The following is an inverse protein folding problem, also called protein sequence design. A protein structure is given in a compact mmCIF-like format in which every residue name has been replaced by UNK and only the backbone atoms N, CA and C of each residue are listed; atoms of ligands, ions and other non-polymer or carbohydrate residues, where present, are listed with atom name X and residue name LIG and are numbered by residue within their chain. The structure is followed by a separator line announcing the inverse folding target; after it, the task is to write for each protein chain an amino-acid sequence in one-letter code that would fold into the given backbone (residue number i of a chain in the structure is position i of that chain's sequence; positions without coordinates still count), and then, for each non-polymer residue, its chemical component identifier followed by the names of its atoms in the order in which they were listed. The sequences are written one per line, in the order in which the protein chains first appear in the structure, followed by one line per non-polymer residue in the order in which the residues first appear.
data_IF_048091371059
#
_entry.id   IF_048091371059
#
_cell.length_a   1.000
_cell.length_b   1.000
_cell.length_c   1.000
_cell.angle_alpha   90.00
_cell.angle_beta   90.00
_cell.angle_gamma   90.00
#
_symmetry.space_group_name_H-M   'P 1'
#
loop_
_entity.id
_entity.type
_entity.pdbx_description
1 polymer ?
#
# COMPACT_ATOMS: atom_id res chain seq x y z
N UNK A 1 -65.80 -51.53 26.17
CA UNK A 1 -65.31 -50.80 27.78
C UNK A 1 -64.80 -51.72 28.55
N UNK A 2 -63.39 -51.76 27.94
CA UNK A 2 -62.79 -52.93 29.01
C UNK A 2 -61.61 -51.61 29.79
N UNK A 3 -61.32 -51.08 30.87
CA UNK A 3 -60.22 -50.19 30.98
C UNK A 3 -58.94 -50.01 31.37
N UNK A 4 -57.90 -49.32 30.56
CA UNK A 4 -56.96 -50.07 31.12
C UNK A 4 -56.53 -49.38 33.15
N UNK A 5 -56.57 -50.40 34.21
CA UNK A 5 -56.07 -49.98 35.18
C UNK A 5 -54.35 -49.79 35.52
N UNK A 6 -53.94 -48.26 35.42
CA UNK A 6 -52.44 -48.34 35.55
C UNK A 6 -52.09 -48.88 37.37
N UNK A 7 -50.77 -49.40 36.92
CA UNK A 7 -50.52 -49.69 38.17
C UNK A 7 -49.43 -48.61 38.44
N UNK A 8 -49.30 -48.15 39.30
CA UNK A 8 -48.52 -47.02 39.53
C UNK A 8 -47.60 -47.69 40.82
N UNK A 9 -46.40 -48.15 40.70
CA UNK A 9 -45.52 -48.74 41.89
C UNK A 9 -44.48 -47.48 42.37
N UNK A 10 -44.70 -47.35 43.79
CA UNK A 10 -43.81 -46.19 44.28
C UNK A 10 -42.94 -46.36 44.13
N UNK A 11 -41.87 -45.17 43.90
CA UNK A 11 -40.50 -45.33 43.52
C UNK A 11 -39.75 -44.92 45.04
N UNK A 12 -38.59 -45.22 44.91
CA UNK A 12 -37.33 -45.96 45.90
C UNK A 12 -36.55 -44.67 45.97
N UNK A 13 -36.18 -43.85 47.43
CA UNK A 13 -35.43 -43.29 47.16
C UNK A 13 -34.08 -42.88 46.34
N UNK A 14 -33.60 -44.71 46.06
CA UNK A 14 -32.16 -44.73 45.32
C UNK A 14 -32.74 -44.50 43.59
N UNK A 15 -34.00 -44.96 43.12
CA UNK A 15 -34.44 -44.38 41.63
C UNK A 15 -34.70 -43.37 41.96
N UNK A 16 -34.77 -42.30 42.70
CA UNK A 16 -35.00 -41.11 42.53
C UNK A 16 -33.91 -39.75 42.85
N UNK A 17 -33.00 -40.71 43.24
CA UNK A 17 -31.53 -40.13 43.61
C UNK A 17 -30.57 -40.29 41.97
N UNK A 18 -30.52 -41.62 41.53
CA UNK A 18 -30.21 -42.18 40.53
C UNK A 18 -30.89 -41.15 39.11
N UNK A 19 -32.24 -41.04 38.99
CA UNK A 19 -32.77 -39.62 38.18
C UNK A 19 -32.33 -38.54 38.06
N UNK A 20 -32.51 -37.91 39.16
CA UNK A 20 -31.85 -36.34 39.47
C UNK A 20 -30.33 -36.42 39.20
N UNK A 21 -29.62 -37.62 39.29
CA UNK A 21 -28.26 -37.12 38.96
C UNK A 21 -28.23 -37.41 36.96
N UNK A 22 -29.08 -38.48 36.57
CA UNK A 22 -28.57 -38.64 35.40
C UNK A 22 -29.68 -37.74 34.49
N UNK A 23 -30.74 -36.81 35.42
CA UNK A 23 -30.73 -35.56 34.75
C UNK A 23 -29.90 -34.01 34.58
N UNK A 24 -29.25 -33.91 36.16
CA UNK A 24 -28.22 -33.28 35.98
C UNK A 24 -27.20 -33.43 35.17
N UNK A 25 -26.74 -34.46 34.74
CA UNK A 25 -25.78 -34.94 34.17
C UNK A 25 -26.34 -34.89 32.22
N UNK A 26 -27.60 -35.14 32.49
CA UNK A 26 -27.98 -34.74 30.54
C UNK A 26 -28.40 -33.32 30.45
N UNK A 27 -29.02 -32.75 31.63
CA UNK A 27 -29.48 -30.94 31.55
C UNK A 27 -27.54 -30.52 31.77
N UNK A 28 -26.54 -30.68 31.90
CA UNK A 28 -25.23 -30.28 31.80
C UNK A 28 -24.56 -30.29 30.22
N UNK A 29 -24.79 -31.52 30.08
CA UNK A 29 -24.60 -31.85 28.23
C UNK A 29 -24.92 -31.09 27.27
N UNK A 30 -26.36 -31.12 27.76
CA UNK A 30 -27.19 -29.66 27.09
C UNK A 30 -27.44 -28.24 27.24
N UNK A 31 -26.74 -27.93 28.20
CA UNK A 31 -26.18 -26.97 27.95
C UNK A 31 -25.08 -26.38 27.74
N UNK A 32 -23.92 -27.34 27.65
CA UNK A 32 -22.60 -27.07 27.19
C UNK A 32 -22.82 -26.68 25.57
N UNK A 33 -23.46 -27.92 25.04
CA UNK A 33 -24.14 -27.65 23.53
C UNK A 33 -24.58 -26.25 22.81
N UNK A 34 -25.58 -26.12 24.15
CA UNK A 34 -26.41 -24.44 23.29
C UNK A 34 -25.42 -23.71 23.78
N UNK A 35 -24.30 -23.68 24.97
CA UNK A 35 -23.65 -22.67 24.83
C UNK A 35 -22.65 -22.28 24.47
N UNK A 36 -21.82 -23.77 23.56
CA UNK A 36 -20.90 -23.82 22.25
C UNK A 36 -21.06 -23.24 21.50
N UNK A 37 -23.04 -23.15 20.63
CA UNK A 37 -23.29 -22.86 19.40
C UNK A 37 -23.15 -21.49 19.04
N UNK A 38 -22.47 -20.63 19.64
CA UNK A 38 -22.34 -18.94 19.44
C UNK A 38 -20.63 -19.18 18.78
N UNK A 39 -19.72 -20.28 19.58
CA UNK A 39 -18.10 -20.49 19.34
C UNK A 39 -18.34 -21.02 17.85
N UNK A 40 -19.41 -21.54 17.64
CA UNK A 40 -18.60 -22.45 16.06
C UNK A 40 -19.85 -21.59 14.98
N UNK A 41 -20.81 -21.02 15.54
CA UNK A 41 -21.22 -19.69 14.70
C UNK A 41 -20.01 -18.92 14.20
N UNK A 42 -19.56 -18.34 15.15
CA UNK A 42 -17.84 -17.35 14.76
C UNK A 42 -17.11 -18.28 14.51
N UNK A 43 -16.59 -19.03 14.71
CA UNK A 43 -16.02 -19.88 13.64
C UNK A 43 -16.33 -20.06 12.43
N UNK A 44 -18.03 -20.05 12.08
CA UNK A 44 -17.49 -20.01 10.22
C UNK A 44 -18.07 -18.77 10.06
N UNK A 45 -18.15 -18.02 10.59
CA UNK A 45 -17.98 -16.66 9.84
C UNK A 45 -16.57 -16.34 9.78
N UNK A 46 -15.79 -16.60 10.69
CA UNK A 46 -14.13 -16.21 10.31
C UNK A 46 -13.64 -17.07 8.95
N UNK A 47 -14.34 -18.34 8.91
CA UNK A 47 -13.97 -19.62 7.93
C UNK A 47 -13.90 -18.65 6.60
N UNK A 48 -15.56 -18.31 6.44
CA UNK A 48 -16.18 -17.65 5.33
C UNK A 48 -15.16 -16.63 4.67
N UNK A 49 -14.85 -15.28 5.94
CA UNK A 49 -14.31 -14.40 5.64
C UNK A 49 -13.18 -14.38 5.08
N UNK A 50 -12.15 -15.66 5.20
CA UNK A 50 -11.25 -16.11 5.12
C UNK A 50 -11.11 -17.04 3.78
N UNK A 51 -12.18 -17.45 3.55
CA UNK A 51 -11.99 -18.02 2.48
C UNK A 51 -12.82 -16.61 1.31
N UNK A 52 -13.08 -15.84 1.87
CA UNK A 52 -13.28 -14.65 0.96
C UNK A 52 -11.86 -14.17 0.58
N UNK A 53 -11.29 -14.28 1.35
CA UNK A 53 -9.59 -13.70 1.56
C UNK A 53 -8.94 -14.40 -0.04
N UNK A 54 -9.22 -15.65 0.26
CA UNK A 54 -8.62 -16.22 -0.41
C UNK A 54 -9.16 -16.56 -1.52
N UNK A 55 -10.71 -16.27 -1.86
CA UNK A 55 -10.93 -16.50 -3.31
C UNK A 55 -10.68 -15.10 -3.91
N UNK A 56 -10.37 -14.02 -2.92
CA UNK A 56 -9.69 -12.85 -3.86
C UNK A 56 -9.37 -12.59 -5.07
N UNK A 57 -9.68 -12.18 -6.27
CA UNK A 57 -8.82 -12.07 -7.58
C UNK A 57 -7.84 -11.38 -7.65
N UNK A 58 -6.37 -12.02 -7.47
CA UNK A 58 -4.77 -11.37 -7.70
C UNK A 58 -5.06 -9.90 -8.64
N UNK A 59 -5.26 -9.18 -8.57
CA UNK A 59 -5.28 -8.02 -9.68
C UNK A 59 -4.26 -7.51 -9.85
N UNK A 60 -3.23 -8.12 -9.02
CA UNK A 60 -1.99 -7.59 -9.64
C UNK A 60 -0.82 -8.78 -10.24
N UNK A 61 -1.73 -9.89 -10.58
CA UNK A 61 -1.09 -10.96 -11.45
C UNK A 61 -0.38 -10.78 -13.12
N UNK A 62 0.52 -10.86 -13.07
CA UNK A 62 2.04 -10.76 -14.18
C UNK A 62 1.86 -12.18 -15.73
N UNK A 63 0.83 -12.82 -15.20
CA UNK A 63 1.44 -14.00 -16.34
C UNK A 63 0.73 -13.56 -17.52
N UNK A 64 1.56 -13.90 -18.83
CA UNK A 64 1.94 -13.25 -20.32
C UNK A 64 2.28 -11.83 -20.49
N UNK A 65 2.08 -11.18 -19.48
CA UNK A 65 2.95 -9.72 -19.38
C UNK A 65 4.06 -9.69 -19.67
N UNK A 66 4.96 -8.47 -20.57
CA UNK A 66 5.91 -8.35 -21.40
C UNK A 66 7.07 -7.50 -19.75
N UNK A 67 7.92 -8.19 -19.54
CA UNK A 67 9.09 -7.62 -19.18
C UNK A 67 9.58 -6.19 -19.94
N UNK A 68 9.57 -5.52 -18.65
CA UNK A 68 10.40 -3.75 -19.25
C UNK A 68 12.12 -4.20 -19.19
N UNK A 69 12.80 -3.70 -20.31
CA UNK A 69 14.37 -3.60 -20.56
C UNK A 69 13.58 -2.48 -19.49
N UNK A 70 15.78 -1.29 -19.22
CA UNK A 70 15.47 -0.22 -19.18
C UNK A 70 14.46 0.95 -20.08
N UNK A 71 13.75 1.14 -18.97
CA UNK A 71 12.80 3.18 -19.55
C UNK A 71 13.40 4.23 -20.00
N UNK A 72 13.28 4.56 -21.51
CA UNK A 72 13.34 6.26 -21.85
C UNK A 72 12.42 7.24 -20.38
N UNK A 73 11.59 6.37 -20.29
CA UNK A 73 10.25 7.66 -19.61
C UNK A 73 9.81 7.85 -20.46
N UNK A 74 9.16 8.05 -21.50
CA UNK A 74 8.05 8.23 -22.19
C UNK A 74 7.04 8.05 -21.67
N UNK A 75 6.09 8.60 -21.13
CA UNK A 75 4.69 8.49 -20.98
C UNK A 75 3.39 9.17 -21.85
N UNK A 76 2.47 8.30 -22.38
CA UNK A 76 1.11 8.90 -23.10
C UNK A 76 -0.28 8.55 -22.70
N UNK A 77 -1.30 9.41 -22.41
CA UNK A 77 -2.25 8.69 -22.43
C UNK A 77 -3.32 9.29 -23.38
N UNK A 78 -4.19 8.43 -24.10
CA UNK A 78 -4.68 8.30 -25.12
C UNK A 78 -6.05 8.16 -25.46
N UNK A 79 -6.96 9.26 -25.39
CA UNK A 79 -8.35 9.77 -24.86
C UNK A 79 -8.88 8.89 -23.21
N UNK A 80 -8.22 8.72 -22.48
CA UNK A 80 -8.20 8.25 -21.32
C UNK A 80 -9.14 8.63 -20.41
N UNK A 81 -10.21 7.35 -20.00
CA UNK A 81 -11.57 7.47 -18.96
C UNK A 81 -11.44 6.84 -18.07
N UNK A 82 -11.33 7.56 -16.76
CA UNK A 82 -11.23 6.63 -15.24
C UNK A 82 -12.52 6.64 -14.75
N UNK A 83 -12.93 6.21 -13.86
CA UNK A 83 -13.91 6.22 -13.03
C UNK A 83 -13.73 5.38 -11.43
N UNK A 84 -13.54 5.88 -10.45
CA UNK A 84 -13.49 4.63 -9.54
C UNK A 84 -14.94 3.96 -9.12
N UNK A 85 -14.69 2.65 -8.14
CA UNK A 85 -16.22 1.84 -8.66
C UNK A 85 -16.91 2.26 -7.98
N UNK A 86 -16.96 2.94 -6.64
CA UNK A 86 -17.70 3.90 -6.10
C UNK A 86 -17.85 5.37 -6.32
N UNK A 87 -17.69 5.90 -7.06
CA UNK A 87 -17.49 7.51 -7.42
C UNK A 87 -18.48 7.31 -8.82
N UNK A 88 -19.84 8.24 -8.37
CA UNK A 88 -20.67 8.87 -9.18
C UNK A 88 -20.11 9.49 -10.38
N UNK A 89 -18.97 10.05 -10.59
CA UNK A 89 -18.64 11.05 -11.57
C UNK A 89 -17.44 10.40 -11.85
N UNK A 90 -16.74 10.44 -13.67
CA UNK A 90 -15.15 10.09 -13.98
C UNK A 90 -14.48 10.93 -13.37
N UNK A 91 -13.72 10.49 -12.79
CA UNK A 91 -12.09 11.23 -12.44
C UNK A 91 -11.38 12.21 -13.51
N UNK A 92 -11.23 11.45 -14.79
CA UNK A 92 -10.62 11.31 -15.89
C UNK A 92 -11.87 10.93 -17.00
N UNK A 93 -12.31 12.00 -17.89
CA UNK A 93 -12.94 11.69 -19.32
C UNK A 93 -12.18 12.19 -20.76
N UNK A 94 -11.42 11.54 -21.34
CA UNK A 94 -11.33 11.63 -22.53
C UNK A 94 -9.82 12.29 -22.41
N UNK A 95 -8.88 11.78 -21.56
CA UNK A 95 -7.70 12.92 -21.13
C UNK A 95 -6.40 12.22 -22.48
N UNK A 96 -6.04 13.23 -23.15
CA UNK A 96 -4.44 13.19 -23.18
C UNK A 96 -3.89 14.36 -23.10
N UNK A 97 -2.86 13.23 -22.74
CA UNK A 97 -1.62 13.53 -22.29
C UNK A 97 -0.31 13.02 -22.26
N UNK A 98 1.06 13.85 -23.01
CA UNK A 98 2.29 13.54 -22.94
C UNK A 98 3.49 13.81 -22.15
N UNK A 99 4.08 12.91 -21.76
CA UNK A 99 5.16 13.09 -20.71
C UNK A 99 6.44 12.64 -21.69
N UNK A 100 7.36 13.77 -22.37
CA UNK A 100 8.76 13.20 -23.32
C UNK A 100 9.71 12.48 -22.17
N UNK A 101 10.25 11.91 -22.36
CA UNK A 101 11.82 11.51 -21.81
C UNK A 101 12.64 12.06 -21.34
N UNK A 102 12.64 12.03 -20.41
CA UNK A 102 13.69 13.26 -19.49
C UNK A 102 13.01 14.64 -19.04
N UNK A 103 12.67 14.60 -19.43
CA UNK A 103 11.37 15.96 -19.27
C UNK A 103 10.45 16.27 -17.75
N UNK A 104 9.90 17.00 -17.30
CA UNK A 104 9.06 17.11 -16.36
C UNK A 104 7.57 18.18 -16.62
N UNK A 105 6.57 17.35 -15.99
CA UNK A 105 5.34 17.64 -16.66
C UNK A 105 4.45 17.84 -15.27
N UNK A 106 3.98 18.68 -15.08
CA UNK A 106 2.99 19.50 -14.06
C UNK A 106 1.74 19.62 -14.09
N UNK A 107 1.16 18.73 -12.94
CA UNK A 107 -0.07 18.39 -13.21
C UNK A 107 -0.66 19.38 -11.82
N UNK A 108 -1.77 20.67 -12.21
CA UNK A 108 -1.83 21.76 -11.59
C UNK A 108 -3.30 21.83 -11.30
N UNK A 109 -3.75 22.06 -9.90
CA UNK A 109 -4.79 21.86 -10.06
C UNK A 109 -5.81 21.59 -8.50
N UNK A 110 -7.28 22.00 -8.53
CA UNK A 110 -7.58 22.02 -7.04
C UNK A 110 -7.81 20.04 -6.86
N UNK A 111 -8.20 20.53 -5.37
CA UNK A 111 -8.14 18.58 -4.59
C UNK A 111 -9.81 18.03 -5.64
N UNK A 112 -9.29 16.33 -6.06
CA UNK A 112 -10.38 15.80 -6.36
C UNK A 112 -10.60 16.11 -8.38
N UNK A 113 -9.46 17.04 -9.00
CA UNK A 113 -8.96 16.65 -9.74
C UNK A 113 -8.49 15.99 -10.75
N UNK A 114 -8.44 14.60 -10.48
CA UNK A 114 -7.86 13.74 -11.23
C UNK A 114 -6.30 13.40 -10.95
N UNK A 115 -5.99 14.72 -10.71
CA UNK A 115 -4.41 14.32 -10.58
C UNK A 115 -3.56 13.21 -9.98
N UNK A 116 -4.12 13.03 -8.95
CA UNK A 116 -3.54 11.32 -8.23
C UNK A 116 -4.14 10.63 -9.22
N UNK A 117 -5.18 10.38 -9.52
CA UNK A 117 -5.52 9.39 -10.81
C UNK A 117 -4.88 9.36 -11.61
N UNK A 118 -4.20 10.20 -12.37
CA UNK A 118 -3.13 10.52 -12.88
C UNK A 118 -1.73 9.44 -12.78
N UNK A 119 -1.63 9.88 -11.45
CA UNK A 119 -0.55 8.91 -10.94
C UNK A 119 -0.67 7.36 -10.83
N UNK A 120 -1.81 6.98 -9.93
CA UNK A 120 -2.24 5.80 -9.85
C UNK A 120 -2.22 4.96 -11.32
N UNK A 121 -3.55 5.32 -12.35
CA UNK A 121 -2.57 5.00 -13.63
C UNK A 121 -1.45 4.62 -14.45
N UNK A 122 -0.38 5.82 -14.21
CA UNK A 122 0.93 5.37 -14.47
C UNK A 122 1.73 4.02 -13.49
N UNK A 123 1.35 4.26 -12.43
CA UNK A 123 1.61 2.40 -11.53
C UNK A 123 0.99 1.55 -11.71
N UNK A 124 0.07 1.63 -12.64
CA UNK A 124 -0.48 0.65 -12.68
C UNK A 124 -1.49 0.10 -11.70
N UNK A 125 -1.91 0.75 -10.44
CA UNK A 125 -2.83 0.83 -9.77
C UNK A 125 -4.49 0.49 -10.30
N UNK A 126 -4.40 1.02 -11.32
CA UNK A 126 -5.69 0.83 -12.20
C UNK A 126 -5.41 0.67 -13.57
N UNK A 127 -6.49 0.58 -14.53
CA UNK A 127 -6.90 0.59 -15.65
C UNK A 127 -7.26 1.25 -16.51
N UNK A 128 -7.20 2.01 -17.35
CA UNK A 128 -8.32 3.13 -17.98
C UNK A 128 -9.51 1.87 -18.48
N UNK A 129 -10.31 2.85 -18.42
CA UNK A 129 -11.82 2.13 -18.58
C UNK A 129 -12.39 2.67 -20.21
N UNK A 130 -11.82 3.32 -20.86
CA UNK A 130 -11.48 3.79 -21.91
C UNK A 130 -10.44 4.60 -22.28
N UNK A 131 -9.85 4.18 -23.76
CA UNK A 131 -8.12 5.32 -23.82
C UNK A 131 -7.36 4.25 -23.82
N UNK A 132 -6.07 4.52 -23.66
CA UNK A 132 -5.05 4.34 -23.32
C UNK A 132 -4.01 4.65 -22.74
N UNK A 133 -3.56 4.10 -21.53
CA UNK A 133 -1.95 4.56 -21.15
C UNK A 133 -0.73 4.05 -21.88
N UNK A 134 0.75 4.57 -22.21
CA UNK A 134 1.51 4.00 -23.14
C UNK A 134 2.74 4.29 -22.10
N UNK A 135 3.39 3.50 -21.60
CA UNK A 135 4.95 3.75 -21.29
C UNK A 135 6.20 3.27 -22.33
N UNK A 136 6.93 4.18 -22.68
CA UNK A 136 7.80 3.71 -24.23
C UNK A 136 6.90 3.06 -25.16
N UNK A 137 5.72 3.26 -25.74
CA UNK A 137 5.27 3.58 -26.62
C UNK A 137 4.01 1.73 -26.33
N UNK A 138 4.51 1.15 -25.45
CA UNK A 138 3.75 -0.29 -25.15
C UNK A 138 2.40 0.15 -24.09
N UNK A 139 1.71 -0.19 -24.46
CA UNK A 139 0.18 -0.57 -23.58
C UNK A 139 0.23 -0.81 -22.11
N UNK A 140 -0.14 0.17 -21.23
CA UNK A 140 0.54 -0.45 -19.92
C UNK A 140 -0.21 -1.99 -19.43
N UNK A 141 -1.53 -2.13 -20.02
CA UNK A 141 -2.42 -3.72 -19.66
C UNK A 141 -1.04 -4.58 -20.18
N UNK A 142 -0.35 -4.53 -21.12
CA UNK A 142 0.93 -5.45 -21.89
C UNK A 142 2.04 -5.72 -20.75
N UNK A 143 2.29 -4.68 -19.66
CA UNK A 143 3.73 -4.60 -19.44
C UNK A 143 3.35 -5.20 -17.83
N UNK A 144 4.51 -5.96 -17.71
CA UNK A 144 4.69 -6.68 -16.35
C UNK A 144 4.69 -5.39 -15.18
N UNK A 145 3.90 -5.21 -14.34
CA UNK A 145 4.04 -4.24 -13.15
C UNK A 145 5.56 -4.51 -12.20
N UNK A 146 5.71 -5.35 -11.97
CA UNK A 146 7.23 -5.33 -11.03
C UNK A 146 8.31 -4.59 -12.09
N UNK A 147 8.61 -4.65 -12.80
CA UNK A 147 9.58 -4.61 -14.01
C UNK A 147 9.44 -2.94 -14.27
N UNK A 148 7.93 -2.54 -14.49
CA UNK A 148 8.02 -1.03 -14.64
C UNK A 148 7.67 -0.54 -13.23
N UNK A 149 7.17 -0.69 -11.97
CA UNK A 149 7.08 -0.09 -10.43
C UNK A 149 8.90 -0.73 -10.00
N UNK A 150 9.62 -1.23 -10.56
CA UNK A 150 11.16 -1.36 -10.35
C UNK A 150 11.82 -0.33 -10.84
N UNK A 151 11.30 0.87 -11.81
CA UNK A 151 11.81 2.07 -12.78
C UNK A 151 10.95 3.00 -12.38
N UNK A 152 10.34 3.23 -11.51
CA UNK A 152 8.94 4.38 -11.09
C UNK A 152 9.76 4.43 -9.71
N UNK A 153 10.36 6.04 -9.44
CA UNK A 153 10.41 6.35 -7.87
C UNK A 153 9.19 6.96 -7.36
N UNK A 154 9.07 6.51 -6.30
CA UNK A 154 7.29 8.04 -6.02
C UNK A 154 8.10 8.90 -4.63
N UNK A 155 7.92 9.87 -4.69
CA UNK A 155 7.86 10.72 -3.63
C UNK A 155 6.56 11.77 -3.30
N UNK A 156 6.10 10.93 -2.09
CA UNK A 156 4.83 11.77 -1.88
C UNK A 156 4.91 12.53 -0.37
N UNK A 157 4.10 13.70 -0.32
CA UNK A 157 4.23 14.35 0.79
C UNK A 157 3.85 13.50 2.49
N UNK A 158 3.05 12.41 2.44
CA UNK A 158 2.97 11.27 3.62
C UNK A 158 4.20 10.50 3.51
N UNK A 159 5.44 10.80 3.66
CA UNK A 159 6.54 9.85 3.84
C UNK A 159 6.15 8.44 4.60
N UNK A 160 6.12 7.44 3.93
CA UNK A 160 6.18 6.11 5.15
C UNK A 160 7.98 5.43 5.40
N UNK A 161 8.04 5.66 6.63
CA UNK A 161 9.22 5.12 7.11
C UNK A 161 9.03 3.79 7.87
N UNK A 162 9.83 2.93 7.66
CA UNK A 162 9.13 1.45 8.59
C UNK A 162 10.49 1.74 9.83
N UNK A 163 9.98 1.16 10.85
CA UNK A 163 10.64 1.14 11.78
C UNK A 163 11.74 -0.16 11.68
N UNK A 164 12.89 0.54 11.16
CA UNK A 164 13.99 -0.32 11.00
C UNK A 164 15.38 0.91 11.22
N UNK A 165 16.64 0.60 10.48
CA UNK A 165 17.81 1.40 10.30
C UNK A 165 17.26 2.03 9.16
N UNK A 166 18.09 3.19 9.20
CA UNK A 166 17.97 4.30 8.71
C UNK A 166 18.59 3.60 6.99
N UNK A 167 19.91 2.82 7.20
CA UNK A 167 20.36 1.94 5.81
C UNK A 167 19.28 1.19 5.21
N UNK A 168 17.91 0.45 6.21
CA UNK A 168 16.71 -0.57 5.49
C UNK A 168 16.10 0.04 5.00
N UNK A 169 16.01 1.51 5.47
CA UNK A 169 14.65 2.46 4.76
C UNK A 169 15.39 2.56 3.71
N UNK A 170 16.68 3.25 3.48
CA UNK A 170 16.79 3.91 1.70
C UNK A 170 17.18 2.52 0.88
N UNK A 171 17.31 1.73 1.74
CA UNK A 171 17.79 0.39 0.79
C UNK A 171 16.47 -1.12 0.45
N UNK A 172 15.45 -0.16 0.58
CA UNK A 172 14.02 -1.21 1.13
C UNK A 172 13.75 -2.00 -0.75
N UNK A 173 14.04 -2.85 -0.32
CA UNK A 173 13.37 -3.71 -1.91
C UNK A 173 14.27 -4.39 -2.51
N UNK A 174 15.58 -3.79 -2.15
CA UNK A 174 16.95 -4.32 -2.61
C UNK A 174 17.09 -5.35 -2.31
N UNK A 175 17.92 -6.45 -2.36
CA UNK A 175 18.06 -7.84 -2.40
C UNK A 175 19.47 -7.76 -1.14
N UNK A 176 20.23 -6.66 -1.93
CA UNK A 176 21.83 -7.09 -1.72
C UNK A 176 22.03 -5.04 -1.25
N UNK A 177 21.84 -4.84 -0.25
CA UNK A 177 21.94 -3.35 0.36
C UNK A 177 23.65 -3.27 0.31
N UNK A 178 23.78 -2.04 -0.73
CA UNK A 178 24.60 -1.60 -1.21
C UNK A 178 24.98 -0.27 -0.07
N UNK A 179 26.08 -0.42 1.10
CA UNK A 179 26.42 0.75 1.87
C UNK A 179 26.82 1.82 1.54
N UNK A 180 27.54 1.91 0.62
CA UNK A 180 28.22 2.81 -0.15
C UNK A 180 27.33 3.48 -0.96
N UNK A 181 26.55 3.14 -1.65
CA UNK A 181 25.54 3.71 -2.95
C UNK A 181 24.47 4.05 -1.48
N UNK A 182 24.19 3.84 -0.26
CA UNK A 182 23.09 4.28 0.24
C UNK A 182 23.83 5.81 1.18
N UNK A 183 25.14 5.49 1.43
CA UNK A 183 25.63 6.75 1.92
C UNK A 183 25.66 7.74 0.79
N UNK A 184 25.84 7.38 -0.57
CA UNK A 184 25.72 8.79 -1.74
C UNK A 184 24.29 9.25 -2.11
N UNK A 185 23.39 8.43 -1.71
CA UNK A 185 22.34 8.77 -2.10
C UNK A 185 21.78 9.73 -0.71
N UNK A 186 22.21 9.62 0.30
CA UNK A 186 21.84 10.36 1.55
C UNK A 186 22.74 11.69 1.20
N UNK A 187 24.14 11.53 0.99
CA UNK A 187 24.73 12.97 0.78
C UNK A 187 23.64 14.21 -0.42
N UNK A 188 23.34 12.94 -1.40
CA UNK A 188 22.87 13.77 -2.82
C UNK A 188 21.24 14.36 -2.33
N UNK A 189 20.56 13.94 -1.79
CA UNK A 189 19.17 13.91 -0.91
C UNK A 189 19.91 15.39 0.21
N UNK A 190 20.75 15.92 0.56
CA UNK A 190 21.40 16.40 1.41
C UNK A 190 20.97 15.92 2.78
N UNK A 191 21.03 14.88 2.87
CA UNK A 191 20.03 14.15 4.08
C UNK A 191 21.68 13.86 4.82
N UNK A 192 22.73 13.54 4.47
CA UNK A 192 23.89 12.74 5.21
C UNK A 192 24.37 13.85 6.48
N UNK A 193 24.00 14.65 6.76
CA UNK A 193 24.54 16.23 7.54
C UNK A 193 23.93 15.51 8.68
N UNK A 194 22.38 15.41 8.84
CA UNK A 194 21.66 15.40 10.02
C UNK A 194 22.03 13.19 10.36
N UNK A 195 22.43 13.01 9.32
CA UNK A 195 22.36 11.21 9.60
C UNK A 195 23.44 10.79 9.96
N UNK A 196 24.77 11.22 9.78
CA UNK A 196 26.04 11.52 10.55
C UNK A 196 26.09 11.79 11.83
N UNK A 197 24.97 12.83 11.80
CA UNK A 197 25.07 13.22 13.49
C UNK A 197 24.49 12.67 14.94
N UNK A 198 23.36 11.24 14.00
CA UNK A 198 22.87 10.39 14.66
C UNK A 198 23.83 8.98 15.24
N UNK A 199 23.31 8.87 16.36
CA UNK A 199 24.25 7.88 16.97
C UNK A 199 24.22 6.38 16.08
N UNK A 200 25.34 5.98 15.98
CA UNK A 200 24.91 4.60 14.93
C UNK A 200 24.84 5.32 13.12
N UNK A 201 24.78 6.60 13.03
CA UNK A 201 24.60 7.05 11.47
C UNK A 201 23.57 6.34 10.76
N UNK A 202 24.03 5.71 9.59
CA UNK A 202 22.97 4.55 9.10
C UNK A 202 22.32 3.37 9.51
N UNK A 203 22.92 3.40 10.28
CA UNK A 203 22.44 1.82 11.13
C UNK A 203 21.46 2.57 12.95
N UNK A 204 21.41 3.64 12.77
CA UNK A 204 20.52 4.42 13.56
C UNK A 204 19.06 3.75 13.39
N UNK A 205 18.41 3.05 14.47
CA UNK A 205 17.16 2.81 14.11
C UNK A 205 16.14 3.53 14.45
N UNK A 206 15.24 3.67 13.31
CA UNK A 206 13.47 4.77 12.99
C UNK A 206 12.61 4.23 14.21
N UNK A 207 12.24 4.76 15.10
CA UNK A 207 10.91 4.95 15.48
C UNK A 207 9.62 4.31 14.68
N UNK A 208 8.39 3.77 14.96
CA UNK A 208 7.12 4.27 14.49
C UNK A 208 6.96 5.25 13.64
N UNK A 209 6.67 5.20 12.07
CA UNK A 209 6.97 6.21 11.05
C UNK A 209 7.85 7.24 10.90
N UNK A 210 9.21 7.12 11.62
CA UNK A 210 10.56 7.63 11.84
C UNK A 210 10.01 9.11 12.52
N UNK A 211 9.57 8.14 13.86
CA UNK A 211 9.80 9.26 15.05
C UNK A 211 11.28 9.79 15.28
N UNK A 212 11.11 10.59 15.73
CA UNK A 212 12.61 11.19 15.87
C UNK A 212 12.61 12.12 15.01
N UNK A 213 12.43 11.80 13.44
CA UNK A 213 13.54 12.85 12.42
C UNK A 213 11.73 14.23 12.56
N UNK A 214 12.65 15.29 12.08
CA UNK A 214 11.58 16.22 11.26
C UNK A 214 10.71 16.12 9.74
N UNK A 215 10.13 16.85 9.62
CA UNK A 215 9.41 16.72 8.37
C UNK A 215 10.21 16.63 7.08
N UNK A 216 10.79 17.69 6.93
CA UNK A 216 12.52 17.91 5.74
C UNK A 216 13.00 16.57 6.12
N UNK A 217 13.47 16.36 7.41
CA UNK A 217 14.30 14.95 7.37
C UNK A 217 13.99 13.82 6.77
N UNK A 218 12.56 13.35 6.97
CA UNK A 218 11.78 12.44 6.50
C UNK A 218 11.21 12.35 4.56
N UNK A 219 11.15 14.06 4.46
CA UNK A 219 11.48 13.86 3.09
C UNK A 219 12.59 13.77 2.77
N UNK A 220 13.45 14.17 2.71
CA UNK A 220 15.06 14.11 2.22
C UNK A 220 15.24 12.34 2.58
N UNK A 221 14.74 11.38 3.43
CA UNK A 221 14.91 10.12 3.75
C UNK A 221 14.36 9.35 2.12
N UNK A 222 13.18 10.35 2.00
CA UNK A 222 12.31 9.57 1.49
C UNK A 222 13.24 9.76 -0.28
N UNK A 223 13.92 10.89 -1.00
CA UNK A 223 14.33 11.16 -1.82
C UNK A 223 15.74 10.59 -2.02
N UNK A 224 16.41 10.40 -0.65
CA UNK A 224 17.45 9.02 -0.56
C UNK A 224 17.46 7.76 -0.68
N UNK A 225 16.01 7.70 -0.60
CA UNK A 225 15.41 6.13 -0.90
C UNK A 225 15.31 6.29 -2.78
N UNK A 226 14.79 6.63 -3.18
CA UNK A 226 14.54 7.09 -4.51
C UNK A 226 15.67 7.47 -5.63
N UNK A 227 17.08 7.81 -4.69
CA UNK A 227 17.66 8.30 -5.86
C UNK A 227 18.73 7.23 -5.74
N UNK A 228 19.05 6.22 -4.23
CA UNK A 228 19.45 4.92 -4.51
C UNK A 228 19.00 3.99 -5.43
N UNK A 229 17.27 3.82 -5.40
CA UNK A 229 16.77 3.13 -6.24
C UNK A 229 17.12 3.17 -8.25
N UNK A 230 17.60 4.56 -8.28
CA UNK A 230 17.70 4.97 -9.46
C UNK A 230 16.50 4.44 -10.54
N UNK A 231 15.19 5.06 -10.51
CA UNK A 231 14.34 5.03 -11.31
C UNK A 231 14.42 6.13 -12.84
N UNK A 232 13.97 5.72 -13.68
CA UNK A 232 13.80 6.45 -15.01
C UNK A 232 12.54 7.43 -15.04
N UNK A 233 11.83 6.88 -14.60
CA UNK A 233 10.07 7.98 -13.93
C UNK A 233 9.87 8.08 -12.55
N UNK A 234 9.74 9.31 -12.47
CA UNK A 234 9.59 9.93 -11.02
C UNK A 234 8.08 10.21 -10.99
N UNK A 235 7.39 10.43 -9.74
CA UNK A 235 6.42 11.02 -9.22
C UNK A 235 6.70 11.50 -8.28
N UNK A 236 6.51 12.92 -8.11
CA UNK A 236 6.28 13.87 -6.79
C UNK A 236 5.25 14.29 -7.13
N UNK A 237 4.46 13.97 -6.06
CA UNK A 237 3.08 14.28 -5.14
C UNK A 237 3.27 15.20 -3.49
N UNK A 238 3.09 16.36 -4.33
CA UNK A 238 3.02 17.40 -2.71
C UNK A 238 4.15 17.79 -2.37
N UNK A 239 5.49 17.33 -2.59
CA UNK A 239 6.40 16.71 -2.01
C UNK A 239 7.29 17.94 -0.67
N UNK A 240 6.77 18.96 -0.55
CA UNK A 240 7.16 20.39 0.11
C UNK A 240 6.04 20.93 0.63
N UNK A 241 4.77 20.40 0.55
CA UNK A 241 3.56 21.64 1.46
C UNK A 241 3.89 21.56 2.36
N UNK A 242 4.56 20.91 3.20
CA UNK A 242 4.33 21.01 4.76
C UNK A 242 5.55 21.60 5.85
N UNK A 243 6.15 21.61 4.83
CA UNK A 243 7.72 22.31 5.50
C UNK A 243 8.05 23.90 5.93
N UNK A 244 8.87 23.92 6.98
CA UNK A 244 9.32 25.25 7.08
C UNK A 244 10.24 25.85 6.07
N UNK A 245 10.34 27.11 5.92
CA UNK A 245 11.17 27.69 4.68
C UNK A 245 12.36 27.55 4.55
N UNK A 246 13.17 27.12 5.57
CA UNK A 246 14.37 26.14 5.41
C UNK A 246 14.38 25.12 5.26
N UNK A 247 13.81 24.45 5.62
CA UNK A 247 13.57 22.88 5.19
C UNK A 247 13.13 22.89 3.94
N UNK A 248 12.24 23.63 3.52
CA UNK A 248 11.75 23.39 1.97
C UNK A 248 12.72 23.81 0.87
N UNK A 249 13.45 24.80 1.28
CA UNK A 249 15.17 25.27 0.34
C UNK A 249 16.34 23.61 -0.06
N UNK A 250 16.24 22.92 1.41
CA UNK A 250 17.10 22.11 1.41
C UNK A 250 16.65 20.69 0.53
N UNK A 251 14.89 20.69 0.53
CA UNK A 251 14.58 19.52 0.05
C UNK A 251 14.11 19.75 -0.99
N UNK A 252 14.05 21.10 -1.80
CA UNK A 252 14.00 21.53 -2.96
C UNK A 252 14.90 21.05 -3.79
N UNK A 253 16.27 21.56 -3.76
CA UNK A 253 17.32 21.18 -4.01
C UNK A 253 17.90 19.79 -4.08
N UNK A 254 17.06 18.82 -3.48
CA UNK A 254 17.34 17.48 -3.16
C UNK A 254 16.29 16.81 -4.33
N UNK A 255 15.10 17.56 -4.48
CA UNK A 255 14.22 17.15 -5.12
C UNK A 255 14.62 17.77 -7.02
N UNK A 256 15.85 18.82 -6.91
CA UNK A 256 16.20 19.30 -8.15
C UNK A 256 17.30 17.90 -8.66
N UNK A 257 18.10 18.02 -7.94
CA UNK A 257 19.04 16.46 -8.11
C UNK A 257 18.35 15.21 -8.40
N UNK A 258 17.22 14.82 -8.06
CA UNK A 258 16.82 13.69 -7.83
C UNK A 258 16.12 14.07 -9.62
N UNK A 259 15.31 14.87 -9.91
CA UNK A 259 14.90 15.03 -11.62
C UNK A 259 15.58 15.13 -12.41
N UNK A 260 17.08 15.38 -12.13
CA UNK A 260 18.00 15.56 -13.41
C UNK A 260 18.05 13.56 -13.73
N UNK A 261 17.71 14.51 -15.28
CA UNK A 261 18.14 13.31 -16.34
C UNK A 261 16.76 12.51 -16.37
N UNK A 262 15.49 12.32 -15.60
CA UNK A 262 14.27 11.96 -15.20
C UNK A 262 12.78 11.67 -15.62
N UNK A 263 12.20 11.46 -16.43
CA UNK A 263 10.94 11.69 -16.65
C UNK A 263 10.42 11.92 -15.43
N UNK A 264 9.72 13.00 -15.01
CA UNK A 264 8.96 13.38 -13.66
C UNK A 264 7.65 14.03 -14.10
N UNK A 265 6.63 12.91 -13.44
CA UNK A 265 5.74 13.48 -13.19
C UNK A 265 5.56 14.28 -12.03
N UNK A 266 5.15 15.70 -11.49
CA UNK A 266 4.72 16.52 -10.38
C UNK A 266 3.19 16.65 -10.44
N UNK A 267 2.81 16.76 -9.26
CA UNK A 267 1.39 16.83 -8.30
C UNK A 267 1.70 18.14 -7.51
N UNK A 268 0.74 19.11 -8.25
CA UNK A 268 1.00 20.60 -6.87
C UNK A 268 -0.81 20.66 -6.84
N UNK A 269 -0.65 21.28 -5.22
CA UNK A 269 -1.72 22.01 -5.51
C UNK A 269 -1.76 23.53 -5.84
N UNK A 270 -0.36 24.05 -5.78
CA UNK A 270 0.34 25.31 -5.77
C UNK A 270 1.62 25.71 -7.55
N UNK A 271 1.36 26.32 -8.06
CA UNK A 271 2.92 27.33 -8.72
C UNK A 271 3.75 27.82 -7.45
#
# INVERSE_FOLDING_TARGET
MLGCTIHLRPISIGELTLFISYYGLTAGSLGHIVNGMPQVAAASDALQSLGDLFAAEDTERNDGRRALGRLSGDVCFERVTFRYADAARNSLDGVDLHLPPGTSLALVGGSGAGKSTVASLVLGFYEAQQGAVRIDGHDLKELDRRSLRAQVGVVSQDVVLFRASILANITWGDAEPDRARAQQAAERANAWEFISALPGGLDHELGDRGGGLSGGQRQRLAIARALYRDPRLLILDEATSALDAESERVVQAALEELMRGRSTLIIAHRL
#
